data_IF_556558210344
#
_entry.id   IF_556558210344
#
_cell.length_a   1.000
_cell.length_b   1.000
_cell.length_c   1.000
_cell.angle_alpha   90.00
_cell.angle_beta   90.00
_cell.angle_gamma   90.00
#
_symmetry.space_group_name_H-M   'P 1'
#
loop_
_entity.id
_entity.type
_entity.pdbx_description
1 polymer ?
#
# COMPACT_ATOMS: atom_id res chain seq x y z
N UNK A 1 28.11 -29.55 53.21
CA UNK A 1 28.35 -27.94 52.32
C UNK A 1 27.48 -27.17 52.11
N UNK A 2 26.69 -26.13 52.51
CA UNK A 2 25.94 -25.53 51.57
C UNK A 2 26.97 -24.08 51.26
N UNK A 3 27.42 -24.94 49.77
CA UNK A 3 27.88 -23.57 49.20
C UNK A 3 27.37 -22.03 49.07
N UNK A 4 27.86 -21.07 50.23
CA UNK A 4 27.35 -20.11 49.92
C UNK A 4 27.78 -19.08 48.82
N UNK A 5 27.22 -19.13 47.62
CA UNK A 5 27.24 -18.31 46.30
C UNK A 5 27.14 -16.92 46.51
N UNK A 6 27.74 -16.04 45.51
CA UNK A 6 27.04 -14.82 46.27
C UNK A 6 26.07 -14.45 45.29
N UNK A 7 24.90 -13.61 45.74
CA UNK A 7 23.87 -13.30 44.59
C UNK A 7 24.45 -13.17 43.42
N UNK A 8 24.95 -12.73 42.86
CA UNK A 8 25.78 -12.16 41.82
C UNK A 8 25.77 -13.72 40.65
N UNK A 9 26.16 -14.82 41.68
CA UNK A 9 26.95 -15.93 41.04
C UNK A 9 26.09 -16.63 40.29
N UNK A 10 24.82 -16.70 41.70
CA UNK A 10 23.24 -17.44 41.69
C UNK A 10 22.72 -16.72 40.34
N UNK A 11 22.79 -15.65 40.10
CA UNK A 11 22.32 -14.62 38.78
C UNK A 11 22.86 -15.00 37.74
N UNK A 12 23.88 -14.76 37.69
CA UNK A 12 25.08 -15.09 36.51
C UNK A 12 24.82 -17.11 36.17
N UNK A 13 24.45 -17.82 37.16
CA UNK A 13 24.07 -19.06 36.77
C UNK A 13 22.84 -19.43 36.37
N UNK A 14 22.07 -18.65 36.65
CA UNK A 14 20.04 -18.51 36.03
C UNK A 14 19.85 -17.59 34.98
N UNK A 15 20.92 -16.59 34.68
CA UNK A 15 20.77 -16.24 33.29
C UNK A 15 20.66 -16.57 31.84
N UNK A 16 20.86 -17.81 32.07
CA UNK A 16 20.31 -18.51 30.29
C UNK A 16 18.87 -18.95 30.58
N UNK A 17 18.60 -19.30 31.73
CA UNK A 17 17.61 -19.85 32.02
C UNK A 17 16.44 -18.69 32.04
N UNK A 18 16.54 -17.78 32.56
CA UNK A 18 15.66 -16.29 32.52
C UNK A 18 14.92 -16.06 31.29
N UNK A 19 16.29 -16.12 30.09
CA UNK A 19 16.38 -15.60 28.71
C UNK A 19 15.63 -16.95 28.31
N UNK A 20 15.91 -17.58 28.78
CA UNK A 20 14.84 -18.81 28.10
C UNK A 20 13.33 -18.74 28.44
N UNK A 21 13.24 -18.65 29.61
CA UNK A 21 11.90 -18.15 30.12
C UNK A 21 11.16 -16.86 29.56
N UNK A 22 11.65 -15.77 29.25
CA UNK A 22 11.41 -15.11 28.96
C UNK A 22 11.07 -14.79 27.25
N UNK A 23 11.32 -15.84 26.77
CA UNK A 23 11.12 -16.09 24.77
C UNK A 23 10.11 -17.14 25.17
N UNK A 24 10.08 -18.31 26.66
CA UNK A 24 8.32 -19.06 26.26
C UNK A 24 7.04 -17.84 26.98
N UNK A 25 7.86 -16.88 27.52
CA UNK A 25 6.62 -15.88 28.10
C UNK A 25 6.29 -15.39 26.13
N UNK A 26 7.19 -15.20 25.51
CA UNK A 26 7.18 -14.31 24.30
C UNK A 26 6.14 -15.05 22.80
N UNK A 27 6.44 -16.45 23.06
CA UNK A 27 5.77 -17.56 22.23
C UNK A 27 4.49 -17.80 23.00
N UNK A 28 4.20 -17.46 24.45
CA UNK A 28 2.69 -17.68 25.03
C UNK A 28 1.73 -15.98 24.33
N UNK A 29 2.15 -15.57 23.48
CA UNK A 29 2.10 -13.73 23.54
C UNK A 29 2.01 -13.30 24.60
N UNK A 30 3.14 -13.21 25.45
CA UNK A 30 2.68 -12.32 26.66
C UNK A 30 3.93 -11.29 26.88
N UNK A 31 3.98 -10.67 25.83
CA UNK A 31 4.60 -9.61 25.23
C UNK A 31 5.32 -8.59 25.85
N UNK A 32 4.30 -8.21 26.75
CA UNK A 32 4.94 -6.73 27.56
C UNK A 32 5.82 -7.59 28.69
N UNK A 33 5.01 -8.89 29.36
CA UNK A 33 6.31 -9.65 30.58
C UNK A 33 7.33 -10.05 30.17
N UNK A 34 7.46 -10.05 28.69
CA UNK A 34 8.23 -10.90 27.91
C UNK A 34 9.84 -9.81 27.56
N UNK A 35 9.02 -8.27 27.00
CA UNK A 35 10.34 -7.15 27.11
C UNK A 35 10.25 -7.00 28.45
N UNK A 36 9.82 -6.65 29.70
CA UNK A 36 10.10 -6.28 31.13
C UNK A 36 11.37 -7.51 31.25
N UNK A 37 11.15 -8.45 31.16
CA UNK A 37 12.55 -9.77 31.16
C UNK A 37 13.67 -9.51 30.91
N UNK A 38 13.42 -9.46 29.32
CA UNK A 38 14.58 -9.17 28.75
C UNK A 38 15.60 -7.56 28.96
N UNK A 39 14.36 -6.47 29.47
CA UNK A 39 15.38 -5.42 29.58
C UNK A 39 15.79 -5.38 31.17
N UNK A 40 15.07 -6.09 32.01
CA UNK A 40 15.98 -6.93 33.67
C UNK A 40 17.12 -6.82 33.23
N UNK A 41 17.12 -8.60 32.31
CA UNK A 41 17.99 -9.08 32.69
C UNK A 41 19.57 -8.11 31.58
N UNK A 42 18.75 -6.99 30.35
CA UNK A 42 19.85 -6.45 30.15
C UNK A 42 20.71 -5.76 30.83
N UNK A 43 19.66 -4.70 31.53
CA UNK A 43 19.79 -3.68 32.48
C UNK A 43 21.35 -3.99 33.56
N UNK A 44 20.86 -5.52 34.26
CA UNK A 44 21.90 -6.01 34.98
C UNK A 44 23.14 -6.55 34.25
N UNK A 45 23.39 -6.31 33.13
CA UNK A 45 24.58 -6.46 32.71
C UNK A 45 25.31 -7.67 33.27
N UNK A 46 25.05 -8.77 34.07
CA UNK A 46 25.86 -9.68 34.22
C UNK A 46 26.84 -10.71 33.23
N UNK A 47 27.54 -11.15 33.84
CA UNK A 47 29.06 -11.51 32.71
C UNK A 47 28.84 -12.40 31.78
N UNK A 48 27.51 -13.09 31.74
CA UNK A 48 27.18 -13.85 30.71
C UNK A 48 26.95 -13.15 29.27
N UNK A 49 27.79 -12.84 28.52
CA UNK A 49 27.73 -12.15 27.16
C UNK A 49 26.89 -12.84 25.89
N UNK A 50 27.11 -14.29 25.93
CA UNK A 50 25.77 -15.26 25.38
C UNK A 50 24.60 -14.81 25.82
N UNK A 51 24.17 -14.92 26.91
CA UNK A 51 22.82 -14.92 27.45
C UNK A 51 22.28 -13.47 27.02
N UNK A 52 23.12 -12.01 27.46
CA UNK A 52 22.71 -11.03 26.98
C UNK A 52 22.84 -10.81 25.17
N UNK A 53 23.39 -11.68 24.58
CA UNK A 53 23.27 -10.99 23.08
C UNK A 53 21.70 -11.80 22.31
N UNK A 54 21.59 -12.96 23.44
CA UNK A 54 20.49 -13.53 22.70
C UNK A 54 19.23 -12.54 23.30
N UNK A 55 18.84 -12.15 24.64
CA UNK A 55 18.43 -11.12 25.44
C UNK A 55 18.08 -10.03 24.14
N UNK A 56 19.11 -9.42 23.82
CA UNK A 56 19.02 -8.32 23.07
C UNK A 56 18.34 -8.68 21.67
N UNK A 57 18.89 -9.72 20.87
CA UNK A 57 17.86 -10.03 19.86
C UNK A 57 16.78 -10.43 20.10
N UNK A 58 16.33 -10.92 20.75
CA UNK A 58 15.05 -11.42 21.31
C UNK A 58 14.05 -10.27 21.77
N UNK A 59 14.76 -9.22 22.41
CA UNK A 59 13.84 -7.83 22.16
C UNK A 59 13.78 -6.94 21.40
N UNK A 60 15.02 -6.89 20.49
CA UNK A 60 14.83 -6.29 19.12
C UNK A 60 13.87 -6.69 18.27
N UNK A 61 13.53 -8.25 17.91
CA UNK A 61 12.49 -8.63 17.57
C UNK A 61 11.04 -8.73 17.75
N UNK A 62 10.98 -8.38 19.45
CA UNK A 62 9.99 -7.67 19.53
C UNK A 62 9.27 -6.64 19.48
N UNK A 63 10.11 -5.73 19.82
CA UNK A 63 10.20 -4.03 19.74
C UNK A 63 9.82 -4.24 17.69
N UNK A 64 10.51 -4.50 17.11
CA UNK A 64 10.52 -4.46 15.46
C UNK A 64 11.13 -3.10 15.01
N UNK A 65 10.73 -3.06 13.94
CA UNK A 65 10.81 -1.18 13.79
C UNK A 65 10.93 -0.18 14.66
N UNK A 66 10.47 0.04 16.36
CA UNK A 66 10.45 0.97 17.53
C UNK A 66 11.66 1.06 17.80
N UNK A 67 12.09 1.81 18.14
CA UNK A 67 13.13 2.39 18.51
C UNK A 67 14.58 1.95 18.03
N UNK A 68 14.49 1.76 16.60
CA UNK A 68 15.60 1.41 16.07
C UNK A 68 16.95 1.95 16.00
N UNK A 69 17.07 3.11 16.60
CA UNK A 69 18.32 3.75 17.14
C UNK A 69 19.03 3.21 18.38
N UNK A 70 18.16 2.78 19.59
CA UNK A 70 18.26 2.02 20.79
C UNK A 70 19.06 0.68 20.66
N UNK A 71 18.18 0.00 19.51
CA UNK A 71 17.92 -1.54 18.67
C UNK A 71 19.12 -1.46 18.26
N UNK A 72 19.91 -0.92 17.27
CA UNK A 72 21.38 -0.67 16.77
C UNK A 72 22.21 -0.51 17.93
N UNK A 73 22.01 -0.10 18.34
CA UNK A 73 23.38 0.42 19.77
C UNK A 73 22.94 -0.57 20.78
N UNK A 74 22.17 -1.17 20.69
CA UNK A 74 22.26 -2.35 22.17
C UNK A 74 22.98 -3.20 21.10
N UNK A 75 22.85 -3.65 19.73
CA UNK A 75 23.28 -4.49 19.12
C UNK A 75 25.28 -3.96 18.81
N UNK A 76 25.13 -2.95 18.38
CA UNK A 76 26.89 -2.57 18.39
C UNK A 76 27.95 -2.95 19.75
N UNK A 77 26.80 -3.40 20.87
CA UNK A 77 27.64 -3.12 22.20
C UNK A 77 28.18 -4.64 21.96
N UNK A 78 26.97 -5.92 21.56
CA UNK A 78 28.04 -6.90 21.42
C UNK A 78 28.99 -7.20 19.99
N UNK A 79 29.45 -6.40 19.60
CA UNK A 79 29.73 -6.73 18.67
C UNK A 79 31.32 -5.58 18.57
N UNK A 80 32.60 -5.79 18.16
CA UNK A 80 33.77 -5.23 17.81
C UNK A 80 33.59 -4.34 16.69
N UNK A 81 34.28 -3.44 17.48
CA UNK A 81 34.34 -1.75 16.44
C UNK A 81 35.50 -1.99 15.31
N UNK A 82 35.41 -2.55 14.21
CA UNK A 82 36.38 -2.85 13.36
C UNK A 82 36.39 -2.20 12.53
N UNK A 83 37.65 -1.02 11.99
CA UNK A 83 37.37 -0.07 10.80
C UNK A 83 38.27 -0.66 9.58
N UNK A 84 37.42 -2.01 9.11
CA UNK A 84 37.44 -2.29 7.94
C UNK A 84 36.09 -3.02 7.25
N UNK A 85 35.87 -3.76 5.64
CA UNK A 85 34.81 -3.95 4.82
C UNK A 85 34.05 -5.02 5.37
N UNK A 86 34.53 -5.99 6.84
CA UNK A 86 33.46 -6.59 7.56
C UNK A 86 33.13 -6.11 8.80
N UNK A 87 32.79 -4.58 8.58
CA UNK A 87 31.97 -3.46 9.99
C UNK A 87 31.54 -4.34 11.22
N UNK A 88 31.12 -5.60 11.27
CA UNK A 88 29.54 -6.54 12.10
C UNK A 88 30.85 -7.73 12.46
N UNK A 89 31.33 -7.72 13.45
CA UNK A 89 31.70 -9.47 13.58
C UNK A 89 31.56 -9.03 15.45
N UNK A 90 31.13 -10.86 15.53
CA UNK A 90 31.22 -10.78 17.31
C UNK A 90 32.07 -10.32 18.09
N UNK A 91 32.02 -9.69 19.55
CA UNK A 91 33.19 -9.19 19.94
C UNK A 91 33.56 -10.71 20.88
N UNK A 92 35.02 -10.33 20.91
CA UNK A 92 36.25 -11.15 22.16
C UNK A 92 35.74 -12.93 22.32
N UNK A 93 34.91 -13.26 21.18
CA UNK A 93 35.24 -14.65 20.74
C UNK A 93 33.59 -15.48 20.98
N UNK A 94 32.52 -14.60 21.37
CA UNK A 94 31.62 -14.60 21.67
C UNK A 94 30.35 -15.32 20.57
N UNK A 95 31.19 -14.97 19.07
CA UNK A 95 30.99 -16.01 17.84
C UNK A 95 30.89 -17.87 18.20
N UNK A 96 32.16 -18.21 18.82
CA UNK A 96 32.56 -19.56 19.49
C UNK A 96 31.11 -20.26 20.19
N UNK A 97 30.94 -19.14 21.31
CA UNK A 97 29.40 -19.61 22.19
C UNK A 97 28.34 -19.72 21.74
N UNK A 98 28.05 -19.02 20.75
CA UNK A 98 26.59 -18.44 20.19
C UNK A 98 26.44 -19.58 18.84
N UNK A 99 25.14 -20.54 19.28
CA UNK A 99 24.84 -21.57 18.22
C UNK A 99 25.08 -20.89 17.07
N UNK A 100 25.02 -21.20 15.54
CA UNK A 100 24.90 -20.95 14.39
C UNK A 100 23.53 -20.25 14.03
N UNK A 101 22.22 -20.77 14.53
CA UNK A 101 21.08 -19.87 14.60
C UNK A 101 21.09 -18.70 15.39
N UNK A 102 21.45 -18.80 16.56
CA UNK A 102 21.26 -17.34 17.29
C UNK A 102 22.30 -15.99 16.51
N UNK A 103 23.59 -16.38 15.84
CA UNK A 103 24.41 -16.04 15.13
C UNK A 103 23.76 -15.40 13.53
N UNK A 104 22.77 -16.44 12.87
CA UNK A 104 22.41 -15.94 11.63
C UNK A 104 21.21 -15.21 12.51
N UNK A 105 20.30 -15.34 13.34
CA UNK A 105 18.97 -14.46 14.04
C UNK A 105 19.20 -12.87 14.20
N UNK A 106 20.94 -12.71 14.82
CA UNK A 106 21.31 -11.46 14.93
C UNK A 106 22.09 -10.79 13.81
N UNK A 107 22.65 -11.50 13.13
CA UNK A 107 22.48 -10.57 11.97
C UNK A 107 21.56 -10.29 11.00
N UNK A 108 20.48 -11.60 10.60
CA UNK A 108 19.19 -10.70 10.20
C UNK A 108 18.61 -9.40 10.30
N UNK A 109 18.56 -9.25 12.04
CA UNK A 109 18.01 -8.30 12.64
C UNK A 109 19.02 -7.61 12.47
N UNK A 110 19.82 -7.18 12.72
CA UNK A 110 20.73 -6.25 12.06
C UNK A 110 20.71 -5.77 11.05
N UNK A 111 20.38 -6.40 9.81
CA UNK A 111 20.23 -5.89 8.48
C UNK A 111 18.24 -5.18 8.48
N UNK A 112 18.10 -5.96 9.38
CA UNK A 112 16.23 -5.37 9.28
C UNK A 112 16.63 -3.96 9.45
N UNK A 113 17.34 -3.85 11.03
CA UNK A 113 17.46 -2.79 11.78
C UNK A 113 17.79 -1.45 10.78
N UNK A 114 19.33 -2.28 9.78
CA UNK A 114 19.70 -0.72 9.01
C UNK A 114 18.79 -0.77 7.78
N UNK A 115 17.89 -1.59 7.21
CA UNK A 115 16.49 -0.96 5.89
C UNK A 115 15.81 -0.15 6.77
N UNK A 116 15.62 -0.10 8.20
CA UNK A 116 14.25 0.22 8.75
C UNK A 116 15.04 1.88 8.68
N UNK A 117 16.33 1.58 9.69
CA UNK A 117 17.54 2.56 9.66
C UNK A 117 17.76 3.72 8.25
N UNK A 118 17.28 3.09 7.42
CA UNK A 118 17.69 3.79 5.93
C UNK A 118 19.28 3.91 5.56
N UNK A 119 20.28 2.97 6.54
CA UNK A 119 21.54 3.19 6.64
C UNK A 119 22.14 2.06 5.76
N UNK A 120 21.59 2.64 4.25
CA UNK A 120 21.85 1.44 2.87
C UNK A 120 23.12 0.94 2.57
N UNK A 121 23.85 1.61 3.37
CA UNK A 121 25.32 1.53 2.86
C UNK A 121 26.09 -0.04 3.45
N UNK A 122 25.94 0.46 5.13
CA UNK A 122 26.27 -0.49 5.70
C UNK A 122 25.02 -2.18 5.57
N UNK A 123 24.17 -2.23 5.11
CA UNK A 123 23.31 -3.00 4.53
C UNK A 123 23.58 -3.81 3.20
N UNK A 124 24.12 -2.87 2.40
CA UNK A 124 25.04 -3.68 1.14
C UNK A 124 26.14 -4.62 1.39
N UNK A 125 26.82 -4.18 2.09
CA UNK A 125 28.49 -4.76 3.31
C UNK A 125 27.98 -5.65 3.52
N UNK A 126 27.20 -5.59 4.52
CA UNK A 126 26.47 -6.91 5.37
C UNK A 126 26.15 -8.04 4.59
N UNK A 127 25.08 -7.53 3.98
CA UNK A 127 24.52 -8.78 2.83
C UNK A 127 25.10 -9.29 1.91
N UNK A 128 26.25 -8.88 1.51
CA UNK A 128 27.32 -9.38 0.37
C UNK A 128 28.05 -10.64 1.48
N UNK A 129 28.02 -10.50 2.18
CA UNK A 129 28.76 -11.50 3.12
C UNK A 129 28.35 -12.59 3.45
N UNK A 130 26.85 -12.21 4.01
CA UNK A 130 25.87 -13.59 4.53
C UNK A 130 25.58 -14.82 4.04
N UNK A 131 25.65 -14.76 2.88
CA UNK A 131 25.38 -16.13 1.19
C UNK A 131 26.33 -17.18 2.15
N UNK A 132 27.96 -16.52 1.95
CA UNK A 132 29.08 -17.32 2.30
C UNK A 132 29.05 -17.86 4.07
N UNK A 133 28.63 -16.92 4.57
CA UNK A 133 28.31 -17.55 6.04
C UNK A 133 27.24 -18.19 6.62
N UNK A 134 26.07 -18.07 5.98
CA UNK A 134 24.94 -19.03 5.83
C UNK A 134 24.70 -19.79 4.50
N UNK A 135 25.66 -20.74 4.10
CA UNK A 135 24.78 -21.07 2.40
C UNK A 135 23.30 -21.73 2.40
N UNK A 136 22.85 -22.65 3.60
CA UNK A 136 22.08 -22.99 3.33
C UNK A 136 20.88 -22.32 3.97
N UNK A 137 20.88 -20.88 4.33
CA UNK A 137 19.53 -20.01 4.53
C UNK A 137 19.72 -19.27 3.17
N UNK A 138 17.65 -19.03 3.23
CA UNK A 138 17.10 -18.53 2.51
C UNK A 138 17.41 -17.23 2.70
N UNK A 139 17.44 -16.49 3.53
CA UNK A 139 16.94 -15.21 4.57
C UNK A 139 18.42 -14.75 3.62
N UNK A 140 19.49 -14.77 3.58
CA UNK A 140 20.39 -14.00 3.23
C UNK A 140 20.28 -13.49 1.41
N UNK A 141 19.79 -14.23 0.83
CA UNK A 141 18.82 -14.04 -0.36
C UNK A 141 18.04 -13.38 -0.88
N UNK A 142 17.04 -13.57 0.71
CA UNK A 142 16.14 -12.05 0.37
C UNK A 142 16.19 -10.83 1.25
N UNK A 143 17.14 -10.86 2.12
CA UNK A 143 17.55 -9.49 2.71
C UNK A 143 18.62 -9.06 1.30
N UNK A 144 19.44 -9.58 0.34
CA UNK A 144 19.95 -8.88 -0.65
C UNK A 144 18.65 -8.69 -1.63
N UNK A 145 17.74 -8.91 -2.03
CA UNK A 145 16.62 -8.62 -3.10
C UNK A 145 16.36 -7.68 -1.85
N UNK A 146 15.71 -7.67 -0.99
CA UNK A 146 15.33 -6.20 0.03
C UNK A 146 16.15 -4.93 0.12
N UNK A 147 17.62 -5.03 -0.19
CA UNK A 147 18.24 -4.23 -0.22
C UNK A 147 17.56 -3.42 -1.49
N UNK A 148 18.47 -4.15 -2.54
CA UNK A 148 17.82 -3.87 -3.61
C UNK A 148 16.88 -3.24 -4.50
N UNK A 149 15.47 -3.98 -3.34
CA UNK A 149 14.33 -3.36 -3.99
C UNK A 149 14.67 -1.39 -2.71
N UNK A 150 15.06 -1.49 -2.19
CA UNK A 150 15.09 -0.38 -1.58
C UNK A 150 15.56 0.55 -2.16
N UNK A 151 16.87 0.15 -2.75
CA UNK A 151 17.99 0.95 -3.81
C UNK A 151 16.89 1.41 -5.24
N UNK A 152 15.65 0.70 -5.37
CA UNK A 152 14.84 1.11 -6.68
C UNK A 152 15.52 -0.05 -7.64
N UNK A 153 16.13 -0.86 -7.19
CA UNK A 153 16.87 -1.53 -8.19
C UNK A 153 16.30 -3.10 -8.30
N UNK A 154 14.87 -2.60 -8.67
CA UNK A 154 14.32 -4.58 -9.24
C UNK A 154 14.74 -5.18 -9.99
N UNK A 155 15.02 -5.32 -11.02
CA UNK A 155 15.35 -6.06 -11.88
C UNK A 155 16.65 -6.67 -11.64
N UNK A 156 17.52 -6.40 -10.58
CA UNK A 156 18.69 -6.65 -9.63
C UNK A 156 17.83 -7.68 -8.20
N UNK A 157 16.78 -7.68 -8.34
CA UNK A 157 16.34 -8.39 -7.17
C UNK A 157 15.48 -9.68 -7.64
N UNK A 158 15.09 -9.47 -8.98
CA UNK A 158 14.64 -10.70 -9.57
C UNK A 158 15.53 -11.72 -10.19
N UNK A 159 16.71 -10.73 -10.69
CA UNK A 159 18.05 -12.03 -10.79
C UNK A 159 18.59 -12.27 -9.88
N UNK A 160 18.90 -12.12 -8.72
CA UNK A 160 19.24 -12.81 -7.24
C UNK A 160 18.36 -14.00 -6.73
N UNK A 161 17.18 -13.45 -7.15
CA UNK A 161 15.77 -14.33 -6.46
C UNK A 161 15.92 -15.28 -7.29
N UNK A 162 15.76 -15.26 -8.79
CA UNK A 162 15.87 -16.65 -9.56
C UNK A 162 17.10 -17.19 -9.77
N UNK A 163 17.93 -16.51 -9.10
CA UNK A 163 19.56 -17.49 -9.46
C UNK A 163 19.21 -17.98 -8.49
N UNK A 164 18.94 -18.09 -6.84
CA UNK A 164 18.80 -18.35 -5.49
C UNK A 164 17.93 -19.78 -5.61
N UNK A 165 16.74 -19.49 -6.51
CA UNK A 165 15.60 -20.52 -6.70
C UNK A 165 16.59 -21.74 -7.91
N UNK A 166 17.24 -21.32 -8.40
CA UNK A 166 17.79 -22.40 -9.65
C UNK A 166 18.82 -23.39 -8.86
N UNK A 167 19.61 -22.52 -7.64
CA UNK A 167 20.75 -23.04 -6.88
C UNK A 167 20.33 -23.91 -5.68
N UNK A 168 18.67 -23.93 -5.13
CA UNK A 168 18.41 -24.38 -4.23
C UNK A 168 17.26 -24.55 -4.57
N UNK A 169 16.49 -25.95 -5.69
CA UNK A 169 15.21 -25.95 -6.05
C UNK A 169 14.17 -26.78 -4.93
N UNK A 170 14.52 -27.14 -3.63
CA UNK A 170 13.77 -27.62 -2.33
C UNK A 170 13.76 -26.60 -1.59
N UNK A 171 14.17 -25.23 -1.86
CA UNK A 171 14.23 -24.24 -1.14
C UNK A 171 13.71 -22.90 -1.64
N UNK A 172 13.22 -23.37 -3.01
CA UNK A 172 12.52 -22.34 -3.82
C UNK A 172 11.53 -21.73 -3.89
N UNK A 173 10.61 -22.26 -2.93
CA UNK A 173 8.96 -21.74 -2.77
C UNK A 173 8.85 -20.45 -2.36
N UNK A 174 9.48 -19.84 -1.10
CA UNK A 174 9.74 -18.99 -0.39
C UNK A 174 10.50 -17.74 -1.53
N UNK A 175 11.30 -18.05 -2.30
CA UNK A 175 12.30 -17.00 -3.04
C UNK A 175 11.45 -16.74 -4.38
N UNK A 176 10.73 -17.80 -4.80
CA UNK A 176 9.97 -17.70 -6.22
C UNK A 176 8.64 -16.86 -5.70
N UNK A 177 7.47 -17.31 -4.41
CA UNK A 177 7.21 -15.70 -4.10
C UNK A 177 7.48 -14.72 -4.02
N UNK A 178 8.51 -14.49 -3.08
CA UNK A 178 9.39 -13.11 -2.87
C UNK A 178 9.89 -12.71 -4.59
N UNK A 179 10.10 -13.41 -5.05
CA UNK A 179 10.16 -13.18 -6.58
C UNK A 179 9.21 -12.21 -7.38
N UNK A 180 7.90 -13.08 -7.14
CA UNK A 180 6.98 -12.66 -8.04
C UNK A 180 6.44 -11.53 -7.15
N UNK A 181 6.49 -11.43 -6.25
CA UNK A 181 5.67 -9.97 -5.33
C UNK A 181 6.56 -8.74 -5.44
N UNK A 182 8.07 -8.83 -6.01
CA UNK A 182 9.03 -7.81 -6.14
C UNK A 182 8.50 -7.68 -7.60
N UNK A 183 8.01 -8.72 -8.91
CA UNK A 183 8.05 -8.12 -10.16
C UNK A 183 6.78 -7.59 -10.05
N UNK A 184 5.62 -8.16 -9.15
CA UNK A 184 4.30 -7.32 -9.62
C UNK A 184 4.68 -6.01 -8.76
N UNK A 185 5.50 -5.81 -7.78
CA UNK A 185 5.56 -4.10 -7.07
C UNK A 185 6.30 -3.64 -8.10
N UNK A 186 7.26 -4.72 -8.88
CA UNK A 186 7.94 -3.21 -10.65
C UNK A 186 6.83 -3.15 -11.75
N UNK A 187 6.26 -3.63 -11.39
CA UNK A 187 5.07 -3.81 -12.93
C UNK A 187 5.82 -4.79 -14.04
N UNK A 188 6.92 -5.76 -13.30
CA UNK A 188 7.17 -6.95 -14.27
C UNK A 188 5.75 -7.83 -14.39
N UNK A 189 5.11 -7.95 -14.91
CA UNK A 189 3.86 -8.98 -14.79
C UNK A 189 4.62 -9.89 -15.18
N UNK A 190 5.04 -10.30 -16.64
CA UNK A 190 5.68 -11.50 -16.79
C UNK A 190 6.39 -12.40 -15.98
N UNK A 191 7.26 -11.77 -15.36
CA UNK A 191 7.95 -12.96 -14.27
C UNK A 191 7.76 -12.80 -13.51
N UNK A 192 6.52 -12.30 -13.09
CA UNK A 192 5.98 -12.32 -11.80
C UNK A 192 4.65 -13.66 -12.12
N UNK A 193 4.06 -13.71 -13.15
CA UNK A 193 3.59 -14.57 -13.54
C UNK A 193 4.54 -16.52 -13.70
N UNK A 194 5.46 -16.13 -14.50
CA UNK A 194 6.47 -17.23 -14.55
C UNK A 194 7.07 -17.54 -13.07
N UNK A 195 7.37 -16.60 -12.43
CA UNK A 195 8.16 -17.01 -11.31
C UNK A 195 6.90 -18.01 -10.05
N UNK A 196 5.18 -17.18 -10.21
CA UNK A 196 4.32 -18.07 -9.55
C UNK A 196 4.38 -19.44 -10.33
N UNK A 197 4.27 -19.52 -11.83
CA UNK A 197 4.14 -20.87 -12.34
C UNK A 197 4.84 -21.93 -12.02
N UNK A 198 6.36 -21.54 -11.69
CA UNK A 198 7.12 -22.59 -11.07
C UNK A 198 7.05 -22.89 -9.80
N UNK A 199 5.88 -22.90 -9.00
CA UNK A 199 5.95 -23.19 -8.10
C UNK A 199 4.85 -24.48 -7.95
N UNK A 200 4.84 -25.61 -7.66
CA UNK A 200 4.31 -26.98 -7.82
C UNK A 200 3.03 -27.32 -7.04
N UNK A 201 3.51 -26.89 -5.92
CA UNK A 201 2.18 -26.87 -4.90
C UNK A 201 1.06 -26.65 -4.70
N UNK A 202 1.42 -24.94 -5.11
CA UNK A 202 0.18 -24.38 -4.81
C UNK A 202 -0.07 -24.14 -6.94
N UNK A 203 -0.21 -24.18 -7.70
CA UNK A 203 0.09 -23.99 -9.58
C UNK A 203 -1.16 -23.92 -9.80
N UNK A 204 -2.32 -24.96 -9.74
CA UNK A 204 -3.62 -24.99 -9.58
C UNK A 204 -4.35 -25.00 -9.01
N UNK A 205 -3.92 -24.35 -7.54
CA UNK A 205 -4.74 -24.02 -6.71
C UNK A 205 -5.42 -22.69 -6.94
N UNK A 206 -6.95 -22.11 -6.77
CA UNK A 206 -7.74 -21.19 -7.37
C UNK A 206 -7.06 -20.35 -6.75
N UNK A 207 -6.93 -19.49 -6.08
CA UNK A 207 -6.11 -18.10 -5.73
C UNK A 207 -4.65 -17.86 -6.73
N UNK A 208 -4.19 -18.92 -6.61
CA UNK A 208 -2.61 -18.79 -7.68
C UNK A 208 -3.14 -18.68 -9.32
N UNK A 209 -4.12 -19.50 -9.65
CA UNK A 209 -4.83 -19.68 -11.43
C UNK A 209 -5.90 -18.27 -11.22
N UNK A 210 -6.10 -17.87 -10.85
CA UNK A 210 -6.70 -16.22 -10.83
C UNK A 210 -6.15 -15.13 -10.52
N UNK A 211 -4.47 -15.11 -10.09
CA UNK A 211 -3.62 -14.46 -10.03
C UNK A 211 -2.71 -14.72 -11.01
N UNK A 212 -2.33 -15.53 -11.92
CA UNK A 212 -1.90 -16.17 -12.65
C UNK A 212 -2.23 -15.49 -13.95
N UNK A 213 -3.64 -15.97 -14.04
CA UNK A 213 -4.84 -15.15 -15.52
C UNK A 213 -4.89 -13.85 -14.70
N UNK A 214 -4.74 -13.35 -14.12
CA UNK A 214 -4.62 -11.93 -13.87
C UNK A 214 -3.69 -10.85 -14.42
N UNK A 215 -2.40 -11.25 -13.73
CA UNK A 215 -1.24 -11.11 -14.33
C UNK A 215 -1.10 -11.22 -15.63
N UNK A 216 -1.54 -12.27 -16.53
CA UNK A 216 -1.46 -12.63 -17.80
C UNK A 216 -2.57 -11.77 -18.63
N UNK A 217 -3.53 -11.29 -18.21
CA UNK A 217 -4.20 -10.91 -19.39
C UNK A 217 -3.80 -9.47 -18.79
N UNK A 218 -3.68 -8.53 -17.76
CA UNK A 218 -2.79 -7.15 -17.93
C UNK A 218 -1.92 -7.25 -18.24
N UNK A 219 -0.74 -8.64 -18.98
CA UNK A 219 0.14 -8.29 -19.48
C UNK A 219 0.29 -8.11 -21.28
N UNK A 220 -1.44 -8.20 -21.37
CA UNK A 220 -2.02 -8.78 -22.92
C UNK A 220 -1.89 -10.20 -23.33
N UNK A 221 -1.01 -10.95 -22.47
CA UNK A 221 -1.41 -12.59 -22.54
C UNK A 221 -2.59 -13.14 -22.40
N UNK A 222 -3.28 -12.89 -23.72
CA UNK A 222 -4.90 -13.57 -23.32
C UNK A 222 -5.05 -15.37 -23.75
N UNK A 223 -3.80 -15.30 -24.53
CA UNK A 223 -3.69 -17.13 -24.87
C UNK A 223 -3.27 -18.01 -23.57
N UNK A 224 -2.09 -17.23 -23.27
CA UNK A 224 -1.20 -17.94 -21.94
C UNK A 224 -1.91 -17.81 -20.82
N UNK A 225 -3.05 -16.95 -20.68
CA UNK A 225 -3.91 -16.64 -19.26
C UNK A 225 -4.70 -18.04 -19.50
N UNK A 226 -5.32 -18.02 -21.17
CA UNK A 226 -6.29 -18.96 -21.13
C UNK A 226 -6.11 -21.02 -21.22
N UNK A 227 -4.43 -20.52 -21.38
CA UNK A 227 -3.97 -21.82 -20.98
C UNK A 227 -3.27 -22.51 -19.73
N UNK A 228 -3.59 -21.63 -18.53
CA UNK A 228 -3.30 -21.59 -17.60
C UNK A 228 -5.04 -22.46 -16.74
N UNK A 229 -6.10 -22.07 -17.44
CA UNK A 229 -7.14 -22.23 -16.77
C UNK A 229 -7.80 -23.81 -17.68
N UNK A 230 -7.29 -24.02 -18.88
CA UNK A 230 -7.03 -25.62 -19.36
C UNK A 230 -6.22 -26.21 -18.61
N UNK A 231 -4.98 -25.78 -18.05
CA UNK A 231 -4.08 -26.62 -17.42
C UNK A 231 -4.30 -26.86 -16.07
N UNK A 232 -5.61 -25.93 -15.52
CA UNK A 232 -5.77 -26.15 -13.92
C UNK A 232 -7.33 -27.10 -14.49
N UNK A 233 -8.05 -27.23 -15.41
CA UNK A 233 -9.12 -27.55 -15.49
C UNK A 233 -8.69 -29.34 -15.62
N UNK A 234 -7.50 -29.62 -16.35
CA UNK A 234 -7.38 -30.89 -16.67
C UNK A 234 -6.27 -31.18 -15.38
N UNK A 235 -5.95 -30.57 -14.23
CA UNK A 235 -5.92 -31.24 -12.85
C UNK A 235 -6.71 -31.37 -12.20
N UNK A 236 -7.87 -30.53 -12.04
CA UNK A 236 -8.73 -30.70 -11.14
C UNK A 236 -9.58 -31.71 -11.95
N UNK A 237 -10.11 -32.34 -13.12
CA UNK A 237 -10.55 -33.49 -13.55
C UNK A 237 -10.12 -34.44 -12.75
N UNK A 238 -8.97 -34.51 -12.77
CA UNK A 238 -8.17 -36.13 -12.74
C UNK A 238 -7.90 -36.14 -10.60
N UNK A 239 -8.03 -35.31 -9.88
CA UNK A 239 -7.75 -34.71 -8.80
C UNK A 239 -8.97 -35.80 -7.85
N UNK A 240 -8.71 -36.68 -7.53
CA UNK A 240 -9.35 -37.39 -6.56
C UNK A 240 -9.83 -36.82 -5.25
N UNK A 241 -10.32 -35.53 -5.14
CA UNK A 241 -10.20 -34.66 -3.73
C UNK A 241 -11.38 -34.09 -3.16
N UNK A 242 -12.25 -34.83 -1.78
CA UNK A 242 -13.68 -34.68 -1.77
C UNK A 242 -13.85 -32.92 -2.06
N UNK A 243 -12.58 -32.24 -2.02
CA UNK A 243 -13.40 -30.56 -2.17
C UNK A 243 -12.77 -30.08 -3.37
N UNK A 244 -13.12 -30.84 -4.11
CA UNK A 244 -12.41 -30.51 -5.77
C UNK A 244 -13.56 -29.16 -6.46
N UNK A 245 -12.56 -28.22 -6.73
CA UNK A 245 -13.17 -27.05 -6.97
C UNK A 245 -12.76 -27.00 -8.53
N UNK A 246 -13.02 -27.92 -9.75
CA UNK A 246 -13.36 -27.95 -10.45
C UNK A 246 -14.25 -27.05 -11.31
N UNK A 247 -15.45 -26.84 -10.84
CA UNK A 247 -16.71 -26.24 -10.89
C UNK A 247 -16.12 -24.89 -11.08
N UNK A 248 -15.71 -24.24 -9.98
CA UNK A 248 -15.54 -23.13 -9.71
C UNK A 248 -14.36 -22.34 -10.95
N UNK A 249 -13.17 -22.90 -10.83
CA UNK A 249 -12.69 -22.44 -12.34
C UNK A 249 -13.36 -23.23 -13.40
N UNK A 250 -13.51 -24.02 -13.87
CA UNK A 250 -14.38 -23.52 -14.95
C UNK A 250 -16.04 -22.93 -15.28
N UNK A 251 -16.08 -22.52 -14.50
CA UNK A 251 -17.22 -21.28 -14.50
C UNK A 251 -16.18 -19.61 -14.43
N UNK A 252 -15.27 -19.52 -13.57
CA UNK A 252 -14.03 -18.70 -14.06
C UNK A 252 -13.56 -18.52 -15.55
N UNK A 253 -13.23 -20.00 -15.73
CA UNK A 253 -12.73 -20.02 -17.59
C UNK A 253 -13.69 -19.75 -18.71
N UNK A 254 -14.96 -20.24 -18.71
CA UNK A 254 -16.12 -19.73 -19.35
C UNK A 254 -16.64 -17.95 -19.56
N UNK A 255 -16.33 -17.74 -17.92
CA UNK A 255 -16.57 -16.52 -18.13
C UNK A 255 -15.20 -15.55 -18.80
N UNK A 256 -13.93 -15.92 -18.62
CA UNK A 256 -12.83 -15.41 -18.87
C UNK A 256 -13.06 -15.53 -20.71
N UNK A 257 -13.39 -16.79 -21.09
CA UNK A 257 -13.50 -17.10 -22.76
C UNK A 257 -14.74 -15.83 -23.52
N UNK A 258 -15.40 -15.67 -22.42
CA UNK A 258 -16.90 -14.78 -22.84
C UNK A 258 -16.06 -13.21 -23.01
N UNK A 259 -15.60 -12.92 -21.62
CA UNK A 259 -14.86 -11.41 -21.93
C UNK A 259 -14.13 -11.52 -23.02
N UNK A 260 -12.97 -12.05 -23.54
CA UNK A 260 -12.53 -12.02 -25.02
C UNK A 260 -13.22 -12.97 -25.94
N UNK A 261 -14.54 -12.77 -25.71
CA UNK A 261 -15.22 -13.14 -27.21
C UNK A 261 -15.17 -14.19 -27.90
N UNK A 262 -14.71 -15.25 -27.46
CA UNK A 262 -14.79 -16.84 -27.38
C UNK A 262 -15.55 -17.36 -26.91
N UNK A 263 -16.71 -17.23 -28.11
CA UNK A 263 -18.52 -17.25 -27.25
C UNK A 263 -18.33 -18.91 -27.40
N UNK A 264 -18.00 -19.57 -28.68
CA UNK A 264 -18.36 -21.18 -28.59
C UNK A 264 -17.95 -21.53 -27.49
N UNK A 265 -16.23 -21.56 -27.11
CA UNK A 265 -15.49 -22.06 -26.23
C UNK A 265 -16.29 -21.99 -24.96
N UNK A 266 -16.73 -20.68 -24.22
CA UNK A 266 -17.25 -20.85 -23.15
C UNK A 266 -19.04 -21.16 -23.33
N UNK A 267 -19.53 -21.25 -24.34
CA UNK A 267 -20.69 -22.34 -24.48
C UNK A 267 -20.42 -23.47 -23.85
N UNK A 268 -19.42 -24.26 -24.64
CA UNK A 268 -19.03 -25.32 -24.71
C UNK A 268 -18.57 -25.68 -23.08
N UNK A 269 -17.76 -25.17 -22.13
CA UNK A 269 -17.91 -25.05 -20.86
C UNK A 269 -18.97 -24.76 -20.06
N UNK A 270 -20.11 -24.08 -20.15
CA UNK A 270 -21.15 -23.83 -19.83
C UNK A 270 -21.93 -25.15 -19.85
N UNK A 271 -22.44 -25.26 -20.88
CA UNK A 271 -22.95 -26.95 -21.00
C UNK A 271 -22.66 -27.87 -20.65
N UNK A 272 -21.08 -27.85 -20.34
CA UNK A 272 -20.53 -29.27 -19.28
C UNK A 272 -20.45 -29.05 -18.20
N UNK A 273 -20.25 -27.91 -17.64
CA UNK A 273 -21.35 -27.36 -16.14
C UNK A 273 -22.24 -27.70 -15.79
N UNK A 274 -23.39 -27.01 -16.56
CA UNK A 274 -25.33 -27.05 -16.37
C UNK A 274 -25.13 -29.00 -16.38
N UNK A 275 -24.19 -29.95 -17.44
CA UNK A 275 -24.76 -31.15 -17.02
C UNK A 275 -23.97 -32.02 -15.78
N UNK A 276 -22.82 -31.60 -15.69
CA UNK A 276 -22.64 -32.34 -14.58
C UNK A 276 -22.84 -32.22 -13.23
N UNK A 277 -23.47 -30.76 -12.67
CA UNK A 277 -23.94 -30.13 -11.72
C UNK A 277 -25.06 -29.47 -11.61
N UNK A 278 -26.04 -29.23 -12.54
CA UNK A 278 -26.71 -28.32 -12.68
C UNK A 278 -27.23 -26.83 -12.01
N UNK A 279 -25.90 -26.24 -11.73
CA UNK A 279 -26.26 -25.36 -11.41
C UNK A 279 -26.50 -23.83 -11.64
N UNK A 280 -27.54 -23.20 -11.23
CA UNK A 280 -27.93 -21.97 -11.74
C UNK A 280 -26.95 -21.05 -12.53
N UNK A 281 -26.10 -21.21 -12.12
CA UNK A 281 -25.19 -19.92 -12.25
C UNK A 281 -24.54 -20.35 -13.34
N UNK A 282 -23.93 -21.61 -13.62
CA UNK A 282 -23.62 -22.33 -15.02
C UNK A 282 -24.94 -22.15 -16.36
N UNK A 283 -26.16 -22.13 -15.47
CA UNK A 283 -27.04 -22.22 -16.76
C UNK A 283 -27.37 -20.48 -17.07
N UNK A 284 -27.21 -19.68 -16.03
CA UNK A 284 -26.87 -18.27 -16.26
C UNK A 284 -25.93 -18.03 -17.48
N UNK A 285 -24.85 -18.43 -17.07
CA UNK A 285 -23.88 -17.98 -17.92
C UNK A 285 -24.51 -19.11 -18.86
N UNK A 286 -24.83 -20.16 -19.33
CA UNK A 286 -25.19 -20.68 -20.65
C UNK A 286 -25.96 -19.39 -21.59
N UNK A 287 -27.07 -19.34 -20.82
CA UNK A 287 -27.96 -18.47 -21.31
C UNK A 287 -27.29 -17.13 -22.07
N UNK A 288 -26.33 -16.75 -21.36
CA UNK A 288 -25.56 -15.26 -21.99
C UNK A 288 -24.95 -15.65 -22.77
N UNK A 289 -24.05 -16.63 -23.00
CA UNK A 289 -23.55 -16.90 -24.00
C UNK A 289 -24.23 -17.30 -25.02
N UNK A 290 -24.93 -17.80 -24.96
CA UNK A 290 -26.19 -18.24 -26.42
C UNK A 290 -26.47 -17.17 -26.96
N UNK A 291 -27.50 -16.05 -25.79
CA UNK A 291 -27.81 -14.97 -26.20
C UNK A 291 -27.23 -13.87 -27.49
N UNK A 292 -25.65 -14.35 -27.40
CA UNK A 292 -24.64 -13.37 -28.02
C UNK A 292 -24.18 -14.26 -29.14
N UNK A 293 -25.09 -15.47 -29.83
CA UNK A 293 -24.84 -16.69 -31.11
C UNK A 293 -26.04 -16.95 -31.34
N UNK A 294 -26.73 -17.24 -30.53
CA UNK A 294 -28.40 -18.04 -31.18
C UNK A 294 -29.37 -17.83 -29.84
N UNK A 295 -30.58 -16.92 -30.33
CA UNK A 295 -31.60 -16.21 -29.71
C UNK A 295 -32.44 -17.31 -28.57
N UNK A 296 -32.89 -18.35 -29.99
CA UNK A 296 -33.78 -19.34 -29.71
C UNK A 296 -33.09 -20.90 -28.90
N UNK A 297 -31.87 -21.02 -28.63
CA UNK A 297 -30.59 -21.66 -27.65
C UNK A 297 -31.07 -21.12 -26.89
N UNK A 298 -30.66 -19.55 -26.75
CA UNK A 298 -31.16 -18.61 -25.19
C UNK A 298 -32.65 -18.62 -24.58
N UNK A 299 -33.70 -18.60 -25.34
CA UNK A 299 -35.11 -19.15 -24.58
C UNK A 299 -35.33 -20.34 -24.30
N UNK A 300 -34.70 -21.25 -24.92
CA UNK A 300 -34.71 -22.70 -24.41
C UNK A 300 -33.90 -23.24 -23.16
N UNK A 301 -32.81 -22.63 -22.61
CA UNK A 301 -32.32 -22.93 -21.63
C UNK A 301 -33.09 -21.79 -20.50
N UNK A 302 -33.72 -20.52 -20.62
CA UNK A 302 -34.26 -19.39 -20.05
C UNK A 302 -35.41 -20.14 -19.62
N UNK A 303 -35.87 -20.73 -20.27
CA UNK A 303 -37.04 -21.90 -19.99
C UNK A 303 -37.09 -22.79 -18.55
N UNK A 304 -35.65 -23.27 -18.54
CA UNK A 304 -35.16 -24.31 -17.23
C UNK A 304 -35.00 -23.48 -15.94
N UNK A 305 -34.85 -21.68 -16.03
CA UNK A 305 -34.86 -21.36 -14.70
C UNK A 305 -35.96 -20.95 -13.71
N UNK A 306 -35.88 -21.32 -12.87
CA UNK A 306 -36.74 -21.44 -11.50
C UNK A 306 -37.60 -20.52 -11.60
N UNK A 307 -38.79 -20.06 -11.46
CA UNK A 307 -39.53 -18.59 -11.26
C UNK A 307 -38.86 -17.93 -9.76
N UNK A 308 -38.45 -16.91 -9.31
CA UNK A 308 -38.46 -16.14 -8.22
C UNK A 308 -39.92 -16.25 -7.39
N UNK A 309 -39.24 -17.08 -6.14
CA UNK A 309 -40.45 -17.12 -5.01
C UNK A 309 -40.61 -15.69 -4.57
N UNK A 310 -42.11 -15.36 -4.81
CA UNK A 310 -42.63 -13.82 -4.60
C UNK A 310 -42.75 -12.75 -5.06
N UNK A 311 -41.76 -13.01 -6.31
CA UNK A 311 -41.83 -12.09 -7.40
C UNK A 311 -43.14 -12.43 -8.30
N UNK A 312 -44.30 -11.69 -8.10
CA UNK A 312 -45.33 -12.02 -8.98
C UNK A 312 -45.57 -10.42 -10.12
N UNK A 313 -45.24 -11.53 -11.27
CA UNK A 313 -45.43 -10.30 -12.61
C UNK A 313 -45.30 -9.04 -12.24
N UNK A 314 -43.66 -9.30 -12.32
CA UNK A 314 -43.26 -7.55 -12.88
C UNK A 314 -43.47 -7.34 -14.51
N UNK A 315 -44.55 -6.37 -14.60
CA UNK A 315 -44.17 -5.94 -16.25
C UNK A 315 -42.86 -4.75 -16.84
N UNK A 316 -42.34 -5.89 -16.81
CA UNK A 316 -41.35 -5.30 -17.82
C UNK A 316 -41.41 -4.15 -18.88
N UNK A 317 -42.61 -4.41 -19.42
CA UNK A 317 -43.30 -3.12 -20.67
C UNK A 317 -42.93 -1.71 -19.94
N UNK A 318 -43.32 -1.95 -18.55
CA UNK A 318 -43.90 -0.82 -17.85
C UNK A 318 -42.66 -0.36 -17.40
N UNK A 319 -41.54 -1.35 -16.83
CA UNK A 319 -40.38 -1.11 -15.95
C UNK A 319 -38.93 -0.68 -17.06
N UNK A 320 -39.23 -1.09 -18.12
CA UNK A 320 -38.50 -0.70 -19.67
C UNK A 320 -38.86 1.19 -19.85
N UNK A 321 -40.31 1.16 -19.84
CA UNK A 321 -40.65 2.67 -20.04
C UNK A 321 -40.58 3.81 -18.86
N UNK A 322 -40.75 3.22 -17.95
CA UNK A 322 -40.07 4.01 -16.69
C UNK A 322 -38.27 4.42 -16.97
N UNK A 323 -38.16 5.68 -16.77
CA UNK A 323 -36.42 6.20 -16.67
C UNK A 323 -36.44 5.89 -15.61
N UNK A 324 -34.88 5.13 -15.97
CA UNK A 324 -34.33 4.45 -14.60
C UNK A 324 -33.89 4.77 -13.33
N UNK A 325 -34.59 4.34 -11.91
CA UNK A 325 -34.00 4.68 -11.00
C UNK A 325 -33.16 5.60 -10.97
N UNK A 326 -33.38 7.13 -10.79
CA UNK A 326 -32.48 7.79 -10.05
C UNK A 326 -31.65 7.43 -9.17
N UNK A 327 -30.36 7.28 -9.13
CA UNK A 327 -29.63 7.22 -8.29
C UNK A 327 -29.48 8.36 -6.70
N UNK A 328 -30.70 6.73 -5.75
CA UNK A 328 -30.94 7.84 -4.67
C UNK A 328 -29.83 7.80 -3.62
N UNK A 329 -29.19 8.76 -3.60
CA UNK A 329 -27.82 9.62 -3.13
C UNK A 329 -28.56 9.00 -1.10
N UNK A 330 -27.76 8.15 -0.78
CA UNK A 330 -28.19 7.77 0.82
C UNK A 330 -28.36 8.36 1.31
N UNK A 331 -29.49 9.34 1.94
CA UNK A 331 -29.91 9.96 3.02
C UNK A 331 -30.90 9.01 3.42
N UNK A 332 -30.08 9.32 5.32
CA UNK A 332 -30.59 8.14 6.42
C UNK A 332 -32.17 8.05 6.61
N UNK A 333 -33.49 8.14 6.19
CA UNK A 333 -34.55 7.73 6.64
C UNK A 333 -35.17 6.51 6.12
N UNK A 334 -35.55 5.80 7.73
CA UNK A 334 -36.33 4.59 7.42
C UNK A 334 -37.31 4.97 7.42
N UNK A 335 -38.27 4.37 6.23
CA UNK A 335 -39.96 4.92 6.14
C UNK A 335 -40.62 3.93 5.59
N UNK A 336 -41.07 3.08 6.50
CA UNK A 336 -42.02 1.55 6.55
C UNK A 336 -42.99 1.66 5.54
N UNK A 337 -42.67 0.10 4.69
CA UNK A 337 -43.81 -0.25 3.39
C UNK A 337 -45.32 -0.20 4.62
N UNK A 338 -45.90 0.21 3.72
CA UNK A 338 -47.57 -0.50 3.88
C UNK A 338 -47.66 -0.71 2.33
N UNK A 339 -48.90 -1.61 1.58
CA UNK A 339 -49.58 -2.06 0.46
C UNK A 339 -49.93 -0.97 0.24
N UNK A 340 -49.85 -1.50 -1.75
CA UNK A 340 -50.57 -0.10 -2.33
C UNK A 340 -52.05 -1.47 -2.60
N UNK A 341 -52.69 -1.27 -2.07
CA UNK A 341 -54.30 -1.43 -2.75
C UNK A 341 -54.53 -0.89 -4.00
N UNK A 342 -55.09 -1.42 -5.23
CA UNK A 342 -55.45 -0.79 -6.35
C UNK A 342 -56.94 0.20 -6.23
N UNK A 343 -56.79 1.21 -6.52
CA UNK A 343 -58.10 1.78 -6.38
C UNK A 343 -57.97 3.36 -7.68
N UNK A 344 -59.40 3.03 -8.62
CA UNK A 344 -59.90 3.24 -9.56
C UNK A 344 -59.92 4.03 -10.31
N UNK A 345 -59.51 4.84 -11.13
CA UNK A 345 -60.06 6.40 -11.56
C UNK A 345 -60.68 7.34 -11.44
N UNK A 346 -59.73 8.27 -10.67
CA UNK A 346 -60.84 9.28 -10.31
C UNK A 346 -59.53 10.96 -10.77
N UNK A 347 -60.55 12.25 -11.23
CA UNK A 347 -60.15 12.78 -12.21
C UNK A 347 -59.17 13.87 -11.11
N UNK A 348 -57.87 13.92 -12.01
CA UNK A 348 -56.73 15.08 -11.80
C UNK A 348 -57.23 16.51 -11.15
N UNK A 349 -56.97 16.61 -9.63
CA UNK A 349 -56.97 17.65 -9.13
C UNK A 349 -55.92 18.91 -9.82
N UNK A 350 -55.95 19.54 -10.20
CA UNK A 350 -55.13 20.84 -10.72
C UNK A 350 -54.19 21.33 -9.27
N UNK A 351 -53.19 21.30 -9.54
CA UNK A 351 -52.28 21.55 -8.16
C UNK A 351 -52.34 23.06 -8.09
N UNK A 352 -52.45 23.35 -7.20
CA UNK A 352 -52.09 25.21 -7.06
C UNK A 352 -51.06 25.85 -6.83
N UNK A 353 -50.38 26.25 -8.31
CA UNK A 353 -49.05 26.35 -7.62
C UNK A 353 -48.61 27.97 -6.81
N UNK A 354 -48.09 27.40 -5.40
CA UNK A 354 -47.64 28.19 -4.87
C UNK A 354 -46.77 29.60 -5.11
N UNK A 355 -47.12 31.05 -4.99
CA UNK A 355 -46.70 31.98 -5.63
C UNK A 355 -44.52 31.60 -4.90
N UNK A 356 -43.99 32.06 -6.13
CA UNK A 356 -42.56 32.02 -5.28
C UNK A 356 -42.37 33.17 -3.99
N UNK A 357 -41.21 32.77 -3.19
CA UNK A 357 -41.08 33.45 -1.91
C UNK A 357 -39.70 34.33 -2.36
N UNK A 358 -39.65 35.31 -2.24
CA UNK A 358 -38.93 36.85 -2.58
C UNK A 358 -37.82 36.44 -1.60
N UNK A 359 -36.43 37.16 -1.46
CA UNK A 359 -35.99 37.55 -0.57
C UNK A 359 -36.24 38.52 0.31
N UNK A 360 -35.92 38.11 1.85
CA UNK A 360 -35.91 39.53 2.73
C UNK A 360 -35.61 40.45 2.36
N UNK A 361 -36.48 41.49 2.23
CA UNK A 361 -36.94 42.85 1.91
C UNK A 361 -36.83 43.59 0.79
N UNK A 362 -36.91 42.48 -0.20
CA UNK A 362 -37.38 42.74 -1.91
C UNK A 362 -39.64 42.89 -1.95
N UNK A 363 -39.54 43.94 -2.12
CA UNK A 363 -40.72 44.56 -2.56
C UNK A 363 -41.19 44.47 -4.06
N UNK A 364 -41.57 43.67 -4.99
CA UNK A 364 -42.23 43.66 -6.29
C UNK A 364 -42.57 45.04 -7.44
N UNK A 365 -43.05 45.69 -6.08
CA UNK A 365 -43.40 47.31 -7.06
C UNK A 365 -42.64 48.04 -7.47
N UNK A 366 -41.46 47.94 -6.55
CA UNK A 366 -39.84 49.06 -5.97
C UNK A 366 -39.14 47.81 -6.17
N UNK A 367 -38.72 47.28 -7.36
CA UNK A 367 -37.68 46.55 -7.43
C UNK A 367 -36.41 47.58 -6.91
N UNK A 368 -35.29 47.65 -5.65
CA UNK A 368 -34.67 48.38 -5.01
C UNK A 368 -33.48 47.99 -6.23
N UNK A 369 -32.41 48.79 -6.34
CA UNK A 369 -31.15 48.61 -6.79
C UNK A 369 -30.75 47.10 -7.15
N UNK A 370 -30.28 47.03 -8.85
CA UNK A 370 -29.91 45.01 -8.27
C UNK A 370 -28.81 44.56 -7.75
N UNK A 371 -28.80 43.66 -7.37
CA UNK A 371 -27.99 42.75 -6.11
C UNK A 371 -26.79 42.97 -6.59
N UNK A 372 -25.94 43.57 -5.81
CA UNK A 372 -24.80 43.58 -6.37
C UNK A 372 -23.90 42.99 -7.14
N UNK A 373 -23.35 42.88 -8.34
CA UNK A 373 -23.15 42.28 -9.57
C UNK A 373 -21.50 41.45 -9.73
N UNK A 374 -20.92 41.86 -7.84
CA UNK A 374 -19.76 40.76 -7.84
C UNK A 374 -20.76 39.95 -6.31
N UNK A 375 -21.79 39.73 -6.76
CA UNK A 375 -21.97 38.90 -5.33
C UNK A 375 -21.57 37.46 -5.92
N UNK A 376 -21.62 37.38 -7.05
CA UNK A 376 -21.36 35.47 -7.58
C UNK A 376 -19.70 35.69 -7.34
N UNK A 377 -19.06 36.55 -7.09
CA UNK A 377 -17.33 36.41 -7.31
C UNK A 377 -17.49 36.41 -5.81
N UNK A 378 -16.30 35.51 -5.48
CA UNK A 378 -15.15 34.70 -3.56
C UNK A 378 -15.16 36.26 -3.59
N UNK A 379 -15.57 36.02 -1.79
CA UNK A 379 -15.20 37.50 -1.02
C UNK A 379 -14.04 38.42 -1.03
N UNK A 380 -12.71 37.82 -1.55
CA UNK A 380 -11.82 38.34 -1.20
C UNK A 380 -11.70 39.20 -2.71
N UNK A 381 -12.09 38.89 -3.77
CA UNK A 381 -12.31 39.85 -5.16
C UNK A 381 -12.72 40.65 -5.46
N UNK A 382 -13.93 40.83 -4.36
CA UNK A 382 -14.80 42.14 -4.50
C UNK A 382 -14.26 43.26 -4.24
N UNK A 383 -15.15 44.16 -5.17
CA UNK A 383 -14.14 45.44 -4.92
C UNK A 383 -14.42 46.12 -3.19
N UNK A 384 -15.70 45.82 -2.48
CA UNK A 384 -15.75 45.87 -1.12
C UNK A 384 -14.68 45.30 0.00
N UNK A 385 -13.80 44.42 -0.47
CA UNK A 385 -13.00 43.86 0.14
C UNK A 385 -12.03 44.60 0.89
N UNK A 386 -11.80 45.04 2.19
CA UNK A 386 -10.98 45.84 2.70
C UNK A 386 -10.09 44.58 3.55
N UNK A 387 -8.64 43.87 3.50
CA UNK A 387 -8.16 43.18 3.76
C UNK A 387 -7.46 43.44 5.28
N UNK A 388 -7.48 43.36 6.63
CA UNK A 388 -7.33 43.52 7.74
C UNK A 388 -5.85 43.74 8.14
N UNK A 389 -4.90 44.91 8.51
CA UNK A 389 -3.70 44.91 8.05
C UNK A 389 -2.60 43.88 8.05
N UNK A 390 -2.87 42.95 9.06
CA UNK A 390 -2.06 41.49 9.16
C UNK A 390 -1.55 40.94 7.53
N UNK A 391 -3.04 40.77 7.04
CA UNK A 391 -2.44 39.78 5.76
C UNK A 391 -2.34 40.07 4.53
N UNK A 392 -1.47 41.08 4.69
CA UNK A 392 -0.81 41.74 3.06
C UNK A 392 -0.22 41.21 2.00
N UNK A 393 0.55 40.04 2.46
CA UNK A 393 1.21 39.59 1.79
C UNK A 393 0.50 38.04 1.38
N UNK A 394 -0.73 37.54 2.25
CA UNK A 394 -1.46 36.74 1.72
C UNK A 394 -2.72 36.55 0.71
N UNK A 395 -2.86 38.16 0.10
CA UNK A 395 -4.01 38.38 -0.51
C UNK A 395 -2.95 38.58 -2.16
N UNK A 396 -2.26 38.54 -2.22
CA UNK A 396 -1.52 38.41 -4.01
C UNK A 396 -0.89 37.19 -4.30
N UNK A 397 -0.60 35.93 -3.47
CA UNK A 397 -0.13 34.97 -3.45
C UNK A 397 -0.74 33.41 -4.36
N UNK A 398 -2.24 33.65 -4.74
CA UNK A 398 -2.94 32.82 -4.46
C UNK A 398 -4.11 32.88 -5.59
N UNK A 399 -3.06 33.49 -6.73
CA UNK A 399 -3.82 32.69 -8.27
C UNK A 399 -4.17 31.50 -8.69
N UNK A 400 -5.04 31.35 -9.31
CA UNK A 400 -4.88 29.82 -10.13
C UNK A 400 -3.71 29.61 -10.56
N UNK A 401 -3.37 28.33 -10.06
CA UNK A 401 -1.92 27.84 -10.99
C UNK A 401 -1.65 27.95 -12.48
N UNK A 402 -0.44 28.74 -12.78
CA UNK A 402 -0.08 29.53 -14.10
C UNK A 402 0.33 30.80 -14.27
N UNK A 403 -0.48 32.01 -13.70
CA UNK A 403 -0.07 33.55 -12.89
C UNK A 403 1.44 33.89 -12.88
N UNK A 404 2.19 33.97 -13.34
CA UNK A 404 3.53 34.35 -13.25
C UNK A 404 3.30 35.74 -12.86
N UNK A 405 3.73 36.09 -11.15
CA UNK A 405 4.03 37.25 -10.58
C UNK A 405 4.95 38.61 -11.46
N UNK A 406 4.93 39.43 -11.26
CA UNK A 406 6.43 40.68 -11.92
C UNK A 406 6.54 40.80 -10.70
N UNK A 407 7.59 40.78 -10.34
CA UNK A 407 8.77 40.92 -8.80
C UNK A 407 9.20 42.39 -8.91
N UNK A 408 9.15 42.91 -7.83
CA UNK A 408 9.67 44.68 -7.98
C UNK A 408 11.42 44.27 -6.99
N UNK A 409 12.07 44.77 -7.13
CA UNK A 409 13.37 44.91 -7.00
C UNK A 409 13.27 45.40 -5.89
N UNK A 410 13.84 44.94 -4.38
CA UNK A 410 14.53 45.62 -3.52
C UNK A 410 16.30 45.23 -3.25
N UNK A 411 16.93 45.89 -3.01
CA UNK A 411 18.47 45.46 -2.82
C UNK A 411 18.78 45.73 -1.64
N UNK A 412 19.16 44.64 -1.07
CA UNK A 412 20.30 44.67 0.28
C UNK A 412 21.94 44.36 0.07
N UNK A 413 22.23 45.23 0.19
CA UNK A 413 23.98 45.42 -0.06
C UNK A 413 24.49 45.08 1.18
N UNK A 414 25.43 44.09 0.91
CA UNK A 414 26.56 43.43 1.56
C UNK A 414 27.72 43.91 1.49
N UNK A 415 28.67 44.28 3.08
CA UNK A 415 29.95 44.83 2.73
C UNK A 415 30.88 43.83 2.74
N UNK A 416 32.02 43.86 1.61
CA UNK A 416 32.69 42.75 1.00
C UNK A 416 34.06 43.03 2.47
N UNK A 417 35.06 41.86 2.01
CA UNK A 417 36.12 42.02 2.50
C UNK A 417 36.66 40.84 1.02
N UNK A 418 37.85 41.59 0.54
CA UNK A 418 38.72 41.34 -0.79
C UNK A 418 39.60 40.49 -0.53
N UNK A 419 39.62 39.48 -1.99
CA UNK A 419 41.45 39.32 -2.30
C UNK A 419 41.57 38.87 -3.86
N UNK A 420 42.38 39.69 -4.48
CA UNK A 420 42.87 38.80 -5.73
C UNK A 420 42.38 38.56 -7.13
N UNK A 421 42.08 40.11 -8.00
CA UNK A 421 43.06 39.42 -9.49
C UNK A 421 42.02 38.74 -10.66
N UNK A 422 41.72 39.22 -12.23
CA UNK A 422 42.32 40.28 -12.74
C UNK A 422 41.46 40.70 -14.19
N UNK A 423 42.06 41.78 -14.45
CA UNK A 423 42.19 42.05 -15.73
C UNK A 423 41.01 42.20 -16.80
N UNK A 424 40.78 43.76 -16.96
CA UNK A 424 39.94 44.03 -18.65
C UNK A 424 38.49 44.78 -18.21
N UNK A 425 39.12 45.88 -18.20
CA UNK A 425 39.40 46.99 -19.62
C UNK A 425 38.16 46.77 -20.39
N UNK A 426 37.20 48.07 -20.80
CA UNK A 426 37.93 49.36 -21.15
C UNK A 426 36.36 50.35 -20.97
N UNK A 427 36.82 51.67 -20.15
CA UNK A 427 36.33 52.86 -20.82
C UNK A 427 34.07 52.62 -20.65
N UNK A 428 33.19 53.73 -20.60
CA UNK A 428 33.52 55.33 -20.12
C UNK A 428 32.17 55.80 -19.85
N UNK A 429 32.12 57.13 -19.02
CA UNK A 429 32.69 58.19 -18.91
C UNK A 429 31.56 59.36 -18.30
N UNK A 430 31.87 59.55 -17.02
CA UNK A 430 30.93 61.28 -16.70
C UNK A 430 29.48 61.20 -16.95
N UNK A 431 28.61 62.20 -15.38
CA UNK A 431 29.19 62.97 -14.56
C UNK A 431 28.01 63.33 -13.83
N UNK A 432 27.95 63.35 -12.57
CA UNK A 432 27.31 64.70 -11.83
C UNK A 432 25.99 64.94 -12.34
N UNK A 433 25.21 65.39 -10.93
CA UNK A 433 25.48 66.22 -10.13
C UNK A 433 24.94 66.04 -8.38
N UNK A 434 24.85 66.84 -7.21
CA UNK A 434 24.33 67.58 -6.25
C UNK A 434 23.12 66.97 -5.76
N UNK A 435 23.49 66.40 -4.52
CA UNK A 435 22.29 66.89 -3.47
C UNK A 435 21.68 68.53 -3.48
N UNK A 436 20.75 68.72 -2.38
CA UNK A 436 20.88 68.42 -0.86
C UNK A 436 19.20 68.57 -0.03
N UNK A 437 19.19 67.63 0.70
CA UNK A 437 19.04 67.80 2.00
C UNK A 437 17.96 68.10 2.92
N UNK A 438 17.79 67.83 4.28
CA UNK A 438 17.19 68.31 5.20
C UNK A 438 15.54 68.87 5.08
N UNK A 439 14.95 68.80 6.05
CA UNK A 439 14.84 68.94 7.29
C UNK A 439 13.75 68.28 8.42
N UNK A 440 14.32 67.59 9.38
CA UNK A 440 13.65 67.99 11.00
C UNK A 440 12.33 67.76 11.35
N UNK A 441 12.14 67.28 12.50
CA UNK A 441 10.81 67.49 13.62
C UNK A 441 9.49 66.79 13.49
N UNK A 442 9.48 66.07 14.63
CA UNK A 442 9.65 66.08 16.07
C UNK A 442 8.49 66.59 16.91
N UNK A 443 7.59 65.98 17.31
CA UNK A 443 6.66 66.05 18.49
C UNK A 443 5.65 64.89 18.57
N UNK A 444 5.55 63.77 19.45
CA UNK A 444 6.12 63.66 21.26
C UNK A 444 4.55 64.02 22.07
N UNK A 445 4.01 62.75 22.34
CA UNK A 445 3.00 62.87 23.44
C UNK A 445 1.37 63.49 23.34
N UNK A 446 0.31 63.04 23.53
CA UNK A 446 -0.04 62.21 24.88
C UNK A 446 -1.18 61.49 25.08
N UNK A 447 -1.15 59.96 25.49
CA UNK A 447 -2.22 59.68 26.42
C UNK A 447 -3.31 60.21 26.60
N UNK A 448 -4.20 59.25 26.64
CA UNK A 448 -4.82 58.57 28.12
C UNK A 448 -5.02 57.24 27.55
#
# INVERSE_FOLDING_TARGET
>A
MEENLADDDIEIELAPIAVQLAYVQQLLGRTQEAIESFTGIIKRNLVDEPSIAVAINNLIALKGPKDVSDSLRKLDRIMEKSNGPQSFQFARGLDLKLSPKQREAIYINRVLLLLHSNKMDQARELVTVLPGMFPDNVMPGLLQAAVFVRENKVGKAEEILGQFAEKFPDKSKVVLLARAQVAAGGGHLQIAAESLAKIPDIQHMPATVATLVSLKERAGDINGADAIFDSAIKWWSNAMTEDNKLNVIMQEAASFKLKHGRKEEASRLYEQLVKSHGSIEALVGLIRTAALTDVEKAELYAKQLKPLPGLKAVDVDNLEKTSGAKHVENGPQLGITEPYETKSKEKAKKKRKRKPRYPKGFDPANPGPPPDPERWLPKRERSSYRPKRKDKRAAQIRGSQGAVAKEAVNVVNSKSNQTSSSKGASQNSVAEQSKPSSSKSSRKKSRN
#
